data_IF_347120889515
#
_entry.id   IF_347120889515
#
_cell.length_a   1.000
_cell.length_b   1.000
_cell.length_c   1.000
_cell.angle_alpha   90.00
_cell.angle_beta   90.00
_cell.angle_gamma   90.00
#
_symmetry.space_group_name_H-M   'P 1'
#
loop_
_entity.id
_entity.type
_entity.pdbx_description
1 polymer ?
#
# COMPACT_ATOMS: atom_id res chain seq x y z
N UNK A 1 19.92 17.76 2.04
CA UNK A 1 19.29 17.44 3.06
C UNK A 1 19.02 15.91 3.34
N UNK A 2 19.92 15.41 4.13
CA UNK A 2 20.31 13.82 3.84
C UNK A 2 18.90 13.35 3.87
N UNK A 3 18.49 12.40 2.70
CA UNK A 3 18.35 11.20 2.32
C UNK A 3 18.14 10.08 3.43
N UNK A 4 18.53 10.08 4.71
CA UNK A 4 18.26 8.95 5.50
C UNK A 4 16.91 8.66 6.31
N UNK A 5 16.28 8.89 5.50
CA UNK A 5 14.39 8.21 5.38
C UNK A 5 14.43 7.14 5.47
N UNK A 6 14.29 6.10 6.59
CA UNK A 6 13.94 5.14 6.16
C UNK A 6 12.72 4.34 7.30
N UNK A 7 11.48 4.74 6.67
CA UNK A 7 10.23 4.29 7.09
C UNK A 7 9.36 3.11 6.57
N UNK A 8 9.15 2.09 7.43
CA UNK A 8 7.81 1.37 7.00
C UNK A 8 6.82 1.40 7.46
N UNK A 9 5.57 1.62 6.64
CA UNK A 9 4.31 1.90 7.06
C UNK A 9 3.43 0.58 6.64
N UNK A 10 2.58 -0.17 7.42
CA UNK A 10 1.60 -1.38 7.32
C UNK A 10 0.13 -1.14 6.95
N UNK A 11 0.06 -1.35 5.56
CA UNK A 11 -1.39 -0.38 4.99
C UNK A 11 -1.81 -1.93 5.53
N UNK A 12 -1.97 -2.54 5.31
CA UNK A 12 -2.41 -4.18 6.06
C UNK A 12 -1.70 -4.88 6.65
N UNK A 13 -2.28 -5.57 7.64
CA UNK A 13 -0.99 -7.11 7.95
C UNK A 13 -2.22 -7.98 8.34
N UNK A 14 -2.98 -8.26 7.56
CA UNK A 14 -3.88 -9.49 7.67
C UNK A 14 -3.48 -10.60 6.65
N UNK A 15 -4.17 -11.93 6.61
CA UNK A 15 -3.19 -12.77 5.32
C UNK A 15 -4.60 -12.64 4.80
N UNK A 16 -4.70 -14.35 4.10
CA UNK A 16 -5.97 -14.06 3.22
C UNK A 16 -7.16 -14.00 3.20
N UNK A 17 -7.43 -13.54 4.23
CA UNK A 17 -8.77 -12.69 4.50
C UNK A 17 -9.31 -11.63 5.28
N UNK A 18 -9.51 -10.25 4.88
CA UNK A 18 -9.45 -9.50 5.53
C UNK A 18 -10.78 -9.65 6.90
N UNK A 19 -10.04 -9.27 7.84
CA UNK A 19 -10.67 -9.30 8.95
C UNK A 19 -11.05 -7.80 10.01
N UNK A 20 -11.75 -6.88 9.74
CA UNK A 20 -12.42 -5.84 9.99
C UNK A 20 -13.23 -6.44 11.33
N UNK A 21 -13.28 -5.75 12.59
CA UNK A 21 -14.02 -6.16 13.65
C UNK A 21 -13.33 -5.28 14.96
N UNK A 22 -14.26 -5.46 16.27
CA UNK A 22 -14.13 -5.05 17.47
C UNK A 22 -12.37 -5.98 17.64
N UNK A 23 -12.52 -6.85 17.58
CA UNK A 23 -11.35 -7.83 17.95
C UNK A 23 -10.13 -7.73 17.24
N UNK A 24 -10.27 -7.26 16.44
CA UNK A 24 -8.85 -6.55 15.20
C UNK A 24 -8.65 -5.89 14.82
N UNK A 25 -9.45 -4.66 15.28
CA UNK A 25 -9.24 -3.32 15.13
C UNK A 25 -7.70 -2.73 15.72
N UNK A 26 -7.37 -2.86 16.92
CA UNK A 26 -6.05 -3.26 17.45
C UNK A 26 -4.60 -3.17 16.54
N UNK A 27 -4.82 -4.01 15.36
CA UNK A 27 -3.93 -4.25 14.30
C UNK A 27 -3.95 -3.91 12.95
N UNK A 28 -5.54 -3.27 12.70
CA UNK A 28 -6.48 -3.27 11.54
C UNK A 28 -7.19 -4.14 11.03
N UNK A 29 -7.64 -4.01 9.54
CA UNK A 29 -8.24 -5.64 9.44
C UNK A 29 -8.09 -5.65 7.97
N UNK A 30 -6.96 -4.98 7.22
CA UNK A 30 -6.66 -4.96 5.70
C UNK A 30 -5.69 -6.26 5.66
N UNK A 31 -5.40 -6.83 4.23
CA UNK A 31 -4.70 -8.01 3.69
C UNK A 31 -3.46 -7.48 3.32
N UNK A 32 -2.32 -8.01 2.95
CA UNK A 32 -0.96 -7.19 2.88
C UNK A 32 -0.88 -6.66 1.74
N UNK A 33 -0.26 -4.98 2.52
CA UNK A 33 0.16 -4.23 1.92
C UNK A 33 0.97 -3.12 2.76
N UNK A 34 2.76 -3.10 2.44
CA UNK A 34 3.74 -2.70 3.24
C UNK A 34 4.44 -1.34 1.86
N UNK A 35 4.12 0.18 2.59
CA UNK A 35 4.72 0.97 2.10
C UNK A 35 6.09 1.10 2.97
N UNK A 36 7.36 1.29 1.74
CA UNK A 36 8.74 1.68 2.44
C UNK A 36 9.13 2.74 1.77
N UNK A 37 9.74 4.14 2.57
CA UNK A 37 10.19 4.89 2.59
C UNK A 37 11.53 4.76 2.46
N UNK A 38 12.60 4.71 1.48
CA UNK A 38 14.13 4.90 2.10
C UNK A 38 14.87 5.92 0.64
N UNK A 39 15.11 6.70 1.25
CA UNK A 39 16.09 8.27 0.87
C UNK A 39 14.78 8.47 0.03
N UNK A 40 14.91 8.92 -1.29
CA UNK A 40 14.07 9.20 -2.43
C UNK A 40 12.85 8.16 -3.05
N UNK A 41 12.90 6.78 -2.76
CA UNK A 41 12.16 5.79 -3.22
C UNK A 41 11.14 5.81 -2.05
N UNK A 42 10.38 5.05 -2.96
CA UNK A 42 8.95 4.92 -2.15
C UNK A 42 8.91 3.62 -3.12
N UNK A 43 8.70 2.62 -2.23
CA UNK A 43 8.15 1.10 -2.69
C UNK A 43 7.40 0.74 -1.56
N UNK A 44 6.01 -0.03 -2.64
CA UNK A 44 5.23 -0.69 -2.30
C UNK A 44 5.17 -2.38 -2.57
N UNK A 45 5.13 -2.91 -1.18
CA UNK A 45 4.89 -4.79 -1.48
C UNK A 45 3.76 -5.00 -1.12
N UNK A 46 3.16 -5.59 -2.07
CA UNK A 46 2.23 -6.34 -2.15
C UNK A 46 0.52 -5.40 -2.64
N UNK A 47 -0.41 -5.35 -3.17
CA UNK A 47 -1.80 -5.21 -3.31
C UNK A 47 -2.90 -5.18 -2.79
N UNK A 48 -2.76 -5.77 -1.26
CA UNK A 48 -4.04 -6.59 -0.98
C UNK A 48 -4.72 -5.02 -0.38
N UNK A 49 -5.93 -5.71 0.40
CA UNK A 49 -7.09 -4.48 0.62
C UNK A 49 -6.24 -3.52 1.29
N UNK A 50 -5.37 -3.30 1.72
CA UNK A 50 -4.71 -1.91 2.15
C UNK A 50 -4.28 -0.77 1.31
N UNK A 51 -4.01 -1.77 0.24
CA UNK A 51 -3.67 -0.61 -1.03
C UNK A 51 -4.80 0.59 -1.57
N UNK A 52 -5.87 0.04 -1.28
CA UNK A 52 -6.90 1.21 -1.74
C UNK A 52 -6.85 2.33 -0.30
N UNK A 53 -6.15 1.99 0.99
CA UNK A 53 -6.26 3.10 1.68
C UNK A 53 -4.67 3.81 1.51
N UNK A 54 -3.88 3.01 1.28
CA UNK A 54 -2.55 3.78 0.46
C UNK A 54 -2.68 4.50 -0.44
N UNK A 55 -3.65 4.38 -1.19
CA UNK A 55 -3.93 4.83 -2.64
C UNK A 55 -4.79 6.08 -2.70
N UNK A 56 -5.40 6.09 -1.49
CA UNK A 56 -6.30 7.44 -0.92
C UNK A 56 -5.38 8.56 -0.52
N UNK A 57 -4.48 7.73 0.40
CA UNK A 57 -3.34 8.89 1.18
C UNK A 57 -2.35 9.25 0.25
N UNK A 58 -1.77 8.62 -1.23
CA UNK A 58 -0.99 9.16 -1.95
C UNK A 58 -1.69 9.95 -2.83
N UNK A 59 -2.90 10.31 -3.01
CA UNK A 59 -3.45 11.27 -3.80
C UNK A 59 -3.55 12.80 -3.38
N UNK A 60 -2.69 12.82 -2.02
CA UNK A 60 -2.40 13.93 -1.00
C UNK A 60 -1.21 14.60 -1.70
N UNK A 61 -0.24 13.51 -2.05
CA UNK A 61 0.87 13.56 -2.51
C UNK A 61 1.34 14.04 -4.22
N UNK A 62 0.38 13.96 -5.23
CA UNK A 62 0.49 13.75 -6.42
C UNK A 62 1.46 14.82 -6.84
N UNK A 63 2.25 14.73 -8.11
CA UNK A 63 2.63 13.42 -8.59
C UNK A 63 3.08 12.06 -7.48
N UNK A 64 2.82 10.86 -7.49
CA UNK A 64 3.47 9.98 -6.89
C UNK A 64 4.69 8.98 -7.89
N UNK A 65 5.82 9.02 -7.44
CA UNK A 65 6.51 8.40 -7.74
C UNK A 65 6.73 6.88 -6.63
N UNK A 66 6.33 5.79 -7.02
CA UNK A 66 6.56 4.74 -6.50
C UNK A 66 6.75 3.31 -7.59
N UNK A 67 7.46 2.08 -6.80
CA UNK A 67 7.58 0.81 -7.52
C UNK A 67 6.81 -0.16 -6.45
N UNK A 68 5.43 -0.37 -7.13
CA UNK A 68 5.18 -1.73 -6.62
C UNK A 68 5.45 -3.26 -7.13
N UNK A 69 6.01 -4.03 -5.88
CA UNK A 69 5.72 -5.21 -6.39
C UNK A 69 5.34 -6.15 -5.36
N UNK A 70 5.13 -7.22 -6.37
CA UNK A 70 3.50 -8.18 -5.89
C UNK A 70 4.70 -9.54 -5.42
N UNK A 71 4.31 -10.08 -4.38
CA UNK A 71 5.25 -11.46 -3.89
C UNK A 71 4.72 -12.29 -4.31
N UNK A 72 3.17 -12.52 -4.64
CA UNK A 72 2.90 -13.71 -6.00
C UNK A 72 1.24 -13.42 -5.96
N UNK A 73 0.92 -13.98 -6.53
CA UNK A 73 -0.55 -13.91 -7.26
C UNK A 73 -1.79 -14.19 -6.65
N UNK A 74 -2.16 -14.57 -5.34
CA UNK A 74 -3.22 -14.63 -4.71
C UNK A 74 -3.78 -13.76 -4.01
N UNK A 75 -5.56 -14.00 -4.05
CA UNK A 75 -6.56 -12.96 -4.01
C UNK A 75 -5.67 -11.45 -3.09
N UNK A 76 -5.33 -12.01 -1.78
CA UNK A 76 -5.38 -11.08 -0.54
C UNK A 76 -3.98 -10.30 -0.82
N UNK A 77 -3.45 -10.81 -2.06
CA UNK A 77 -1.90 -9.76 -2.30
C UNK A 77 -2.10 -9.41 -3.74
N UNK A 78 -3.30 -9.16 -3.89
CA UNK A 78 -3.86 -8.29 -5.05
C UNK A 78 -5.53 -7.73 -5.45
N UNK A 79 -6.20 -8.48 -4.43
CA UNK A 79 -7.37 -7.66 -4.51
C UNK A 79 -7.92 -5.99 -4.42
N UNK A 80 -6.47 -5.34 -3.53
CA UNK A 80 -7.15 -3.90 -3.82
C UNK A 80 -6.45 -3.06 -4.38
N UNK A 81 -5.62 -3.95 -5.64
CA UNK A 81 -5.48 -3.32 -7.11
C UNK A 81 -6.33 -2.46 -7.78
N UNK A 82 -7.48 -3.07 -7.91
CA UNK A 82 -9.06 -2.81 -8.50
C UNK A 82 -9.76 -1.19 -8.20
N UNK A 83 -9.05 -0.83 -6.72
CA UNK A 83 -9.32 -0.04 -5.93
C UNK A 83 -8.38 1.11 -5.59
N UNK A 84 -7.12 1.00 -6.64
CA UNK A 84 -5.74 1.60 -6.83
C UNK A 84 -6.21 3.01 -7.34
N UNK A 85 -6.74 3.94 -6.42
CA UNK A 85 -7.59 5.41 -7.20
C UNK A 85 -5.82 6.05 -8.23
N UNK A 86 -4.57 6.16 -7.44
CA UNK A 86 -3.64 6.75 -8.43
C UNK A 86 -3.76 6.41 -9.95
N UNK A 87 -3.40 5.46 -10.28
CA UNK A 87 -3.75 4.28 -11.23
C UNK A 87 -4.52 5.17 -12.43
N UNK A 88 -5.78 5.81 -11.86
CA UNK A 88 -6.74 6.32 -12.77
C UNK A 88 -6.06 7.91 -13.02
N UNK A 89 -5.62 8.23 -12.64
CA UNK A 89 -5.22 9.78 -12.66
C UNK A 89 -3.17 9.51 -13.84
N UNK A 90 -3.61 10.86 -14.86
CA UNK A 90 -2.16 10.95 -15.18
C UNK A 90 -1.52 11.36 -14.30
N UNK A 91 0.09 11.23 -15.05
CA UNK A 91 1.40 12.05 -14.06
C UNK A 91 2.02 11.37 -13.01
N UNK A 92 1.56 9.78 -12.81
CA UNK A 92 1.26 9.35 -11.50
C UNK A 92 2.75 8.04 -12.02
N UNK A 93 3.54 7.64 -11.73
CA UNK A 93 4.54 6.70 -12.08
C UNK A 93 4.53 5.48 -11.13
N UNK A 94 4.22 4.49 -11.48
CA UNK A 94 4.33 3.14 -10.54
C UNK A 94 4.96 1.61 -11.55
#
# INVERSE_FOLDING_TARGET
MPYKCFQIKFWGVRGSIPCPGSETVRYGGNTSCVEMQVGRERLIFDGGTGLRILGKSLMTESPVKAHLFFSHSHWDHIAGFSFFYPRFYQGQYF
#
